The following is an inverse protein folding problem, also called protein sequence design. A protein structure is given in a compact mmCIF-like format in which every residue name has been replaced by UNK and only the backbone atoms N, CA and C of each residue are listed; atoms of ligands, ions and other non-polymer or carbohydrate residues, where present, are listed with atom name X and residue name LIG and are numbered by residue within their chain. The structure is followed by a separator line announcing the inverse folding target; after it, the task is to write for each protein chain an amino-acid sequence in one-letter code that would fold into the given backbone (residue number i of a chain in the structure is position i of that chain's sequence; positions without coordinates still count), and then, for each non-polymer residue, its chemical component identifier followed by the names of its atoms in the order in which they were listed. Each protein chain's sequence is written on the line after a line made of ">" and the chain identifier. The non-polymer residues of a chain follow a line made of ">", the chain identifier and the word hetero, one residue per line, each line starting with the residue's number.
data_IF_476108290425
#
_entry.id   IF_476108290425
#
_cell.length_a   1.000
_cell.length_b   1.000
_cell.length_c   1.000
_cell.angle_alpha   90.00
_cell.angle_beta   90.00
_cell.angle_gamma   90.00
#
_symmetry.space_group_name_H-M   'P 1'
#
loop_
_entity.id
_entity.type
_entity.pdbx_description
1 polymer ?
#
# COMPACT_ATOMS: atom_id res chain seq x y z
N UNK A 1 9.99 6.40 -27.51
CA UNK A 1 9.78 6.41 -26.17
C UNK A 1 9.33 5.64 -25.09
N UNK A 2 9.84 6.26 -23.85
CA UNK A 2 9.90 5.05 -22.97
C UNK A 2 8.56 4.77 -22.33
N UNK A 3 7.15 5.74 -22.24
CA UNK A 3 5.98 5.40 -21.74
C UNK A 3 5.55 4.37 -22.43
N UNK A 4 5.40 3.81 -24.17
CA UNK A 4 5.05 2.83 -24.70
C UNK A 4 5.98 1.94 -24.33
N UNK A 5 7.41 1.50 -23.88
CA UNK A 5 7.71 0.35 -23.44
C UNK A 5 6.70 -0.01 -22.20
N UNK A 6 6.91 1.05 -20.93
CA UNK A 6 5.62 0.54 -20.13
C UNK A 6 4.31 0.38 -20.40
N UNK A 7 3.58 1.14 -21.21
CA UNK A 7 2.61 0.63 -21.60
C UNK A 7 2.35 -1.02 -22.85
N UNK A 8 3.38 -0.84 -23.45
CA UNK A 8 4.23 -2.90 -23.89
C UNK A 8 3.90 -3.31 -22.53
N UNK A 9 4.54 -3.53 -21.40
CA UNK A 9 4.69 -3.97 -20.51
C UNK A 9 3.37 -4.78 -19.59
N UNK A 10 2.64 -3.06 -19.61
CA UNK A 10 1.52 -3.16 -18.78
C UNK A 10 0.60 -4.35 -19.79
N UNK A 11 0.80 -4.46 -21.12
CA UNK A 11 -0.08 -5.08 -22.36
C UNK A 11 0.51 -6.40 -22.13
N UNK A 12 1.39 -6.63 -22.35
CA UNK A 12 2.17 -7.86 -22.19
C UNK A 12 1.53 -8.65 -21.01
N UNK A 13 1.63 -8.09 -19.98
CA UNK A 13 1.04 -8.88 -18.42
C UNK A 13 -0.27 -8.97 -18.48
N UNK A 14 -1.26 -8.11 -19.03
CA UNK A 14 -2.54 -8.43 -19.25
C UNK A 14 -3.31 -9.34 -20.37
N UNK A 15 -2.14 -9.99 -21.27
CA UNK A 15 -2.69 -11.00 -22.22
C UNK A 15 -1.63 -12.37 -21.57
N UNK A 16 -0.52 -12.11 -20.79
CA UNK A 16 0.54 -12.94 -20.68
C UNK A 16 0.63 -13.34 -19.23
N UNK A 17 0.43 -12.63 -18.23
CA UNK A 17 0.49 -13.03 -16.98
C UNK A 17 1.40 -13.03 -16.44
N UNK A 18 2.41 -13.62 -15.38
CA UNK A 18 3.70 -13.39 -14.87
C UNK A 18 4.73 -13.82 -16.15
N UNK A 19 5.46 -13.23 -16.33
CA UNK A 19 6.73 -13.34 -17.40
C UNK A 19 7.59 -14.58 -17.14
N UNK A 20 7.80 -14.94 -15.72
CA UNK A 20 8.28 -16.40 -14.97
C UNK A 20 7.10 -16.69 -14.37
N UNK A 21 7.10 -17.71 -13.82
CA UNK A 21 7.00 -18.64 -12.66
C UNK A 21 7.90 -19.16 -12.06
N UNK A 22 9.28 -18.84 -12.14
CA UNK A 22 10.73 -19.09 -11.31
C UNK A 22 10.37 -19.17 -9.57
N UNK A 23 10.56 -19.92 -8.63
CA UNK A 23 10.28 -20.14 -7.41
C UNK A 23 8.67 -20.10 -7.43
N UNK A 24 7.68 -20.73 -8.35
CA UNK A 24 6.41 -20.66 -7.95
C UNK A 24 6.07 -22.19 -7.12
N UNK A 25 7.68 -23.06 -6.93
CA UNK A 25 6.83 -24.08 -5.79
C UNK A 25 7.06 -23.52 -4.62
N UNK A 26 7.72 -22.38 -4.43
CA UNK A 26 7.96 -21.61 -2.83
C UNK A 26 7.05 -20.25 -2.73
N UNK A 27 6.88 -19.95 -3.86
CA UNK A 27 5.92 -18.78 -3.70
C UNK A 27 4.20 -18.88 -3.50
N UNK A 28 3.39 -18.03 -3.27
CA UNK A 28 2.20 -17.66 -2.51
C UNK A 28 2.07 -16.87 -2.37
N UNK A 29 0.57 -16.01 -2.66
CA UNK A 29 0.20 -15.20 -2.43
C UNK A 29 -1.22 -14.41 -2.43
N UNK A 30 -1.00 -13.20 -2.54
CA UNK A 30 -2.82 -12.60 -2.73
C UNK A 30 -2.76 -11.48 -3.78
N UNK A 31 -1.56 -11.07 -4.18
CA UNK A 31 -1.19 -10.40 -5.21
C UNK A 31 -2.13 -10.99 -6.81
N UNK A 32 -2.88 -10.46 -7.71
CA UNK A 32 -3.32 -10.85 -8.78
C UNK A 32 -2.36 -11.42 -10.14
N UNK A 33 -2.34 -12.58 -10.65
CA UNK A 33 -1.14 -12.97 -11.38
C UNK A 33 -0.67 -11.35 -12.73
N UNK A 34 -1.35 -10.83 -13.11
CA UNK A 34 -1.30 -9.29 -14.20
C UNK A 34 -0.26 -8.48 -13.21
N UNK A 35 -0.51 -8.74 -11.70
CA UNK A 35 0.23 -7.71 -11.12
C UNK A 35 1.87 -7.78 -11.11
N UNK A 36 1.62 -9.25 -10.76
CA UNK A 36 2.84 -9.85 -10.53
C UNK A 36 3.78 -9.94 -12.20
N UNK A 37 3.09 -9.74 -13.18
CA UNK A 37 3.69 -10.09 -14.62
C UNK A 37 3.77 -8.34 -14.99
N UNK A 38 2.95 -7.70 -14.41
CA UNK A 38 3.84 -6.46 -14.54
C UNK A 38 4.66 -6.05 -14.06
N UNK A 39 5.30 -6.46 -12.81
CA UNK A 39 6.24 -5.79 -11.72
C UNK A 39 7.19 -6.62 -12.06
N UNK A 40 7.44 -7.48 -12.57
CA UNK A 40 8.95 -8.48 -13.20
C UNK A 40 9.06 -7.47 -14.76
N UNK A 41 8.01 -7.37 -15.72
CA UNK A 41 8.32 -6.68 -16.88
C UNK A 41 8.63 -5.01 -16.91
N UNK A 42 8.33 -4.28 -16.19
CA UNK A 42 8.93 -3.06 -15.24
C UNK A 42 10.35 -3.33 -14.88
N UNK A 43 10.38 -3.82 -13.85
CA UNK A 43 11.87 -4.32 -13.13
C UNK A 43 12.58 -4.52 -14.69
N UNK A 44 12.15 -5.57 -15.79
CA UNK A 44 13.06 -5.62 -16.81
C UNK A 44 13.60 -4.28 -17.69
N UNK A 45 12.62 -3.35 -17.45
CA UNK A 45 12.94 -2.12 -18.11
C UNK A 45 14.57 -1.40 -17.44
N UNK A 46 14.33 -1.78 -16.31
CA UNK A 46 15.76 -1.15 -15.28
C UNK A 46 16.80 -2.18 -15.43
N UNK A 47 16.57 -3.51 -15.62
CA UNK A 47 17.48 -4.73 -15.03
C UNK A 47 19.41 -4.63 -15.48
N UNK A 48 19.25 -3.51 -16.23
CA UNK A 48 20.95 -3.53 -17.04
C UNK A 48 21.11 -1.63 -16.62
N UNK A 49 20.58 -1.27 -15.74
CA UNK A 49 20.98 0.47 -15.03
C UNK A 49 21.28 0.33 -13.81
N UNK A 50 22.51 -0.11 -13.54
CA UNK A 50 23.11 -0.57 -12.02
C UNK A 50 23.09 0.73 -10.97
N UNK A 51 22.29 1.99 -11.39
CA UNK A 51 21.55 2.94 -10.31
C UNK A 51 20.14 3.01 -10.38
N UNK A 52 19.87 1.86 -11.00
CA UNK A 52 18.15 1.04 -10.36
C UNK A 52 17.79 0.46 -9.36
N UNK A 53 16.51 0.25 -8.65
CA UNK A 53 16.55 -0.84 -8.24
C UNK A 53 15.11 -0.49 -8.17
N UNK A 54 14.50 -1.99 -7.70
CA UNK A 54 12.84 -2.44 -6.81
C UNK A 54 12.72 -1.64 -5.47
N UNK A 55 11.44 -1.18 -5.02
CA UNK A 55 10.89 -1.21 -3.84
C UNK A 55 9.60 -1.65 -4.04
N UNK A 56 9.10 -2.12 -2.70
CA UNK A 56 7.95 -2.13 -2.44
C UNK A 56 7.35 -2.13 -0.81
N UNK A 57 6.54 -1.44 -0.70
CA UNK A 57 6.09 -1.69 0.64
C UNK A 57 4.58 -2.45 1.03
N UNK A 58 4.71 -3.47 1.82
CA UNK A 58 3.41 -4.51 2.08
C UNK A 58 3.76 -5.73 1.27
N UNK A 59 5.10 -6.32 1.98
CA UNK A 59 6.04 -7.53 1.51
C UNK A 59 4.78 -8.92 2.13
N UNK A 60 3.66 -8.53 2.95
CA UNK A 60 3.40 -9.90 3.42
C UNK A 60 4.31 -11.18 3.54
N UNK A 61 3.90 -12.31 2.34
CA UNK A 61 4.38 -12.97 2.45
C UNK A 61 5.81 -13.24 1.01
N UNK A 62 6.13 -12.26 0.85
CA UNK A 62 7.13 -12.19 0.22
C UNK A 62 7.10 -12.39 -1.61
N UNK A 63 5.61 -12.99 -2.24
CA UNK A 63 5.30 -13.29 -3.54
C UNK A 63 5.80 -12.00 -4.65
N UNK A 64 5.37 -10.83 -4.52
CA UNK A 64 5.98 -9.85 -5.55
C UNK A 64 7.00 -10.06 -5.30
N UNK A 65 7.67 -9.16 -4.38
CA UNK A 65 9.19 -9.13 -3.58
C UNK A 65 10.23 -10.31 -4.55
N UNK A 66 9.72 -11.56 -4.38
CA UNK A 66 10.62 -12.40 -4.68
C UNK A 66 10.42 -13.05 -6.23
N UNK A 67 8.91 -13.21 -6.52
CA UNK A 67 9.07 -13.25 -7.78
C UNK A 67 9.66 -12.12 -8.64
N UNK A 68 9.92 -10.93 -8.06
CA UNK A 68 10.58 -9.71 -9.29
C UNK A 68 12.73 -10.30 -8.80
N UNK A 69 12.55 -10.47 -7.43
CA UNK A 69 14.25 -10.93 -7.23
C UNK A 69 14.96 -12.24 -8.07
N UNK A 70 14.34 -12.99 -7.69
CA UNK A 70 14.57 -14.45 -8.39
C UNK A 70 14.84 -14.14 -10.18
N UNK A 71 13.57 -13.61 -10.79
CA UNK A 71 13.67 -13.55 -11.65
C UNK A 71 14.83 -12.67 -12.50
N UNK A 72 15.19 -11.76 -11.79
CA UNK A 72 16.85 -10.48 -11.97
C UNK A 72 17.12 -11.07 -10.91
N UNK A 73 18.30 -11.98 -10.43
CA UNK A 73 19.13 -11.98 -9.38
C UNK A 73 20.20 -11.04 -9.30
N UNK A 74 20.61 -10.59 -10.37
CA UNK A 74 21.98 -9.11 -9.83
C UNK A 74 21.19 -7.70 -9.53
N UNK A 75 19.72 -7.72 -9.70
CA UNK A 75 18.89 -6.38 -9.71
C UNK A 75 18.20 -6.47 -8.39
N UNK A 76 18.88 -5.32 -7.74
CA UNK A 76 18.35 -5.17 -6.01
C UNK A 76 17.31 -4.68 -5.88
N UNK A 77 16.63 -5.68 -4.72
CA UNK A 77 14.97 -5.57 -4.46
C UNK A 77 14.49 -5.25 -3.02
N UNK A 78 14.17 -4.23 -2.94
CA UNK A 78 14.09 -3.76 -1.25
C UNK A 78 12.59 -3.99 -0.81
N UNK A 79 12.16 -4.90 -0.10
CA UNK A 79 10.30 -4.78 0.56
C UNK A 79 10.87 -4.63 1.66
N UNK A 80 9.54 -3.42 2.17
CA UNK A 80 9.07 -3.12 3.44
C UNK A 80 8.05 -3.21 4.14
N UNK A 81 8.11 -3.65 5.23
CA UNK A 81 7.12 -4.20 5.83
C UNK A 81 7.81 -4.36 7.72
N UNK A 82 6.37 -3.80 8.43
CA UNK A 82 6.57 -4.02 9.76
C UNK A 82 6.01 -5.21 10.12
N UNK A 83 4.58 -6.12 9.43
CA UNK A 83 3.75 -7.14 9.93
C UNK A 83 3.06 -6.74 10.90
N UNK A 84 2.71 -5.43 11.61
CA UNK A 84 1.92 -5.09 12.33
C UNK A 84 0.70 -5.30 12.04
N UNK A 85 -0.40 -5.44 11.14
CA UNK A 85 -1.28 -5.36 10.51
C UNK A 85 -2.11 -6.86 10.44
N UNK A 86 -1.48 -7.39 9.01
CA UNK A 86 -1.51 -9.19 8.76
C UNK A 86 -0.95 -9.76 9.53
N UNK A 87 -0.10 -9.71 10.36
CA UNK A 87 0.35 -10.94 11.59
C UNK A 87 0.36 -10.87 12.50
N UNK A 88 -0.34 -10.67 13.00
CA UNK A 88 -0.91 -11.10 14.70
C UNK A 88 -0.01 -12.34 15.38
N UNK A 89 0.65 -13.31 14.81
CA UNK A 89 0.99 -14.30 15.16
C UNK A 89 2.52 -14.71 15.10
N UNK A 90 2.99 -13.08 13.96
CA UNK A 90 4.32 -13.49 14.39
C UNK A 90 4.95 -14.85 12.67
N UNK A 91 3.82 -15.31 12.20
CA UNK A 91 3.83 -16.25 10.82
C UNK A 91 4.37 -16.14 9.60
N UNK A 92 4.09 -14.46 9.39
CA UNK A 92 4.08 -13.99 7.98
C UNK A 92 5.72 -13.77 7.74
N UNK A 93 6.49 -12.84 8.92
CA UNK A 93 7.82 -12.63 8.91
C UNK A 93 8.25 -14.07 8.86
N UNK A 94 8.30 -15.04 10.05
CA UNK A 94 9.03 -16.71 9.65
C UNK A 94 8.53 -16.67 8.20
N UNK A 95 7.69 -17.17 7.63
CA UNK A 95 7.39 -17.59 6.16
C UNK A 95 7.97 -16.58 5.50
N UNK A 96 8.25 -15.57 5.22
CA UNK A 96 8.81 -14.40 3.94
C UNK A 96 10.35 -14.75 4.49
N UNK A 97 10.92 -14.60 5.43
CA UNK A 97 12.28 -15.15 5.51
C UNK A 97 12.71 -16.56 4.99
N UNK A 98 11.96 -17.25 5.62
CA UNK A 98 12.26 -19.10 4.75
C UNK A 98 11.91 -18.70 3.47
N UNK A 99 11.22 -18.25 2.86
CA UNK A 99 11.03 -18.59 1.48
C UNK A 99 12.30 -17.87 0.85
N UNK A 100 12.77 -16.44 1.41
CA UNK A 100 13.81 -15.68 0.76
C UNK A 100 15.25 -16.37 0.89
N UNK A 101 15.48 -17.48 1.72
CA UNK A 101 16.36 -18.62 2.34
C UNK A 101 15.97 -20.07 1.06
N UNK A 102 15.19 -20.72 1.38
CA UNK A 102 14.78 -21.23 -0.03
C UNK A 102 15.26 -20.90 -1.38
N UNK A 103 14.62 -19.62 -2.03
CA UNK A 103 14.97 -19.29 -3.17
C UNK A 103 15.93 -18.48 -3.30
N UNK A 104 17.20 -18.96 -2.45
CA UNK A 104 18.04 -17.98 -2.59
C UNK A 104 18.46 -16.44 -3.12
N UNK A 105 17.51 -15.81 -2.66
CA UNK A 105 16.79 -14.12 -3.18
C UNK A 105 18.01 -13.53 -2.64
N UNK A 106 19.06 -13.00 -2.98
CA UNK A 106 20.52 -12.58 -2.22
C UNK A 106 20.42 -11.45 -2.23
N UNK A 107 19.55 -10.73 -3.51
CA UNK A 107 19.88 -9.46 -4.24
C UNK A 107 18.35 -8.73 -3.09
N UNK A 108 17.57 -9.84 -2.78
CA UNK A 108 16.20 -8.79 -1.76
C UNK A 108 17.01 -8.47 -0.67
N UNK A 109 16.59 -7.68 0.32
CA UNK A 109 16.79 -6.56 1.62
C UNK A 109 15.09 -6.41 1.62
N UNK A 110 14.83 -7.43 2.94
CA UNK A 110 13.65 -7.12 3.95
C UNK A 110 14.23 -6.13 5.10
N UNK A 111 13.36 -5.06 5.01
CA UNK A 111 13.45 -3.78 5.91
C UNK A 111 11.98 -3.70 6.99
N UNK A 112 12.61 -4.79 8.10
CA UNK A 112 11.23 -4.50 9.05
C UNK A 112 10.88 -3.68 9.99
N UNK A 113 10.35 -2.28 8.95
CA UNK A 113 10.26 -1.16 9.70
C UNK A 113 8.87 -0.43 9.64
N UNK A 114 7.97 0.40 10.11
CA UNK A 114 7.01 1.30 9.87
C UNK A 114 7.67 1.84 8.68
N UNK A 115 6.66 1.78 7.39
CA UNK A 115 6.88 2.33 6.05
C UNK A 115 7.16 4.00 6.00
N UNK A 116 6.49 5.17 6.81
CA UNK A 116 7.03 6.49 7.25
C UNK A 116 8.44 6.13 7.27
N UNK A 117 8.82 5.61 8.63
CA UNK A 117 10.49 5.67 8.75
C UNK A 117 11.36 4.71 7.96
N UNK A 118 10.99 3.79 7.49
CA UNK A 118 11.62 3.11 6.23
C UNK A 118 12.18 3.88 5.43
N UNK A 119 10.61 4.50 4.42
CA UNK A 119 10.78 5.61 3.53
C UNK A 119 12.08 7.16 3.44
N UNK A 120 11.98 7.57 4.57
CA UNK A 120 12.58 8.87 5.42
C UNK A 120 14.02 8.09 5.54
N UNK A 121 14.08 6.91 5.58
CA UNK A 121 15.66 6.40 6.00
C UNK A 121 16.42 5.80 4.94
N UNK A 122 15.41 5.90 3.62
CA UNK A 122 15.44 4.69 2.35
C UNK A 122 17.20 4.71 2.22
N UNK A 123 16.98 5.91 1.39
CA UNK A 123 18.18 6.76 1.10
C UNK A 123 19.66 6.20 1.73
N UNK A 124 19.78 5.39 2.81
CA UNK A 124 21.01 5.01 3.66
C UNK A 124 21.10 3.29 2.70
N UNK A 125 19.92 2.95 2.60
CA UNK A 125 19.90 1.30 2.20
C UNK A 125 20.17 1.59 0.14
N UNK A 126 19.66 2.42 -0.03
CA UNK A 126 19.67 2.50 -1.79
C UNK A 126 20.86 2.26 -2.51
N UNK A 127 22.25 2.40 -1.67
CA UNK A 127 23.40 2.96 -1.57
C UNK A 127 24.01 3.98 -3.18
N UNK A 128 23.13 4.89 -3.29
CA UNK A 128 23.02 6.34 -4.09
C UNK A 128 22.35 5.60 -5.66
N UNK A 129 21.66 4.32 -5.16
CA UNK A 129 20.79 4.24 -6.13
C UNK A 129 19.43 4.99 -6.37
N UNK A 130 18.48 5.08 -7.76
CA UNK A 130 17.18 5.20 -7.40
C UNK A 130 16.02 4.65 -7.35
N UNK A 131 14.83 4.67 -7.15
CA UNK A 131 14.13 3.54 -7.59
C UNK A 131 13.43 3.51 -8.91
N UNK A 132 12.88 2.20 -9.08
CA UNK A 132 13.14 2.61 -10.85
C UNK A 132 11.74 2.28 -11.18
N UNK A 133 11.39 0.99 -10.21
CA UNK A 133 9.76 0.34 -9.97
C UNK A 133 9.50 0.44 -8.64
N UNK A 134 8.66 1.16 -8.13
CA UNK A 134 7.66 1.37 -6.86
C UNK A 134 6.49 0.61 -6.62
N UNK A 135 6.31 -0.17 -5.87
CA UNK A 135 5.26 -1.18 -5.57
C UNK A 135 4.76 -0.21 -4.45
N UNK A 136 3.47 -0.49 -4.36
CA UNK A 136 2.67 0.40 -2.87
C UNK A 136 1.63 -0.57 -2.62
N UNK A 137 1.31 -1.79 -1.97
CA UNK A 137 0.60 -2.91 -1.36
C UNK A 137 0.70 -2.69 0.33
N UNK A 138 0.79 -1.91 0.94
CA UNK A 138 0.78 -1.88 2.54
C UNK A 138 -0.26 -1.58 2.84
N UNK A 139 -0.66 -0.51 3.56
CA UNK A 139 -1.87 0.10 4.36
C UNK A 139 -3.08 0.76 3.13
N UNK A 140 -4.24 -0.11 2.99
CA UNK A 140 -4.99 0.63 2.31
C UNK A 140 -5.85 1.57 2.80
N UNK A 141 -5.35 3.05 3.54
CA UNK A 141 -5.94 4.15 4.12
C UNK A 141 -5.66 5.13 3.43
N UNK A 142 -6.79 6.31 3.11
CA UNK A 142 -6.54 7.09 2.30
C UNK A 142 -4.86 7.71 2.79
N UNK A 143 -4.55 8.30 3.91
CA UNK A 143 -3.21 9.20 4.58
C UNK A 143 -1.74 8.12 4.12
N UNK A 144 -2.17 6.83 4.55
CA UNK A 144 -0.84 5.94 4.68
C UNK A 144 -0.30 6.00 2.75
N UNK A 145 -1.08 5.78 1.78
CA UNK A 145 -0.85 5.59 0.76
C UNK A 145 -0.72 7.10 -0.01
N UNK A 146 -1.09 8.43 0.51
CA UNK A 146 -0.30 9.51 -0.20
C UNK A 146 0.60 9.65 0.90
N UNK A 147 0.99 9.53 1.72
CA UNK A 147 2.53 10.04 2.41
C UNK A 147 3.14 8.76 1.94
N UNK A 148 2.92 7.71 1.48
CA UNK A 148 3.95 6.75 1.24
C UNK A 148 4.28 6.74 -0.40
N UNK A 149 3.44 7.87 -1.06
CA UNK A 149 3.93 8.61 -2.63
C UNK A 149 4.78 10.00 -1.88
N UNK A 150 4.82 10.46 -1.48
CA UNK A 150 5.26 11.64 -1.23
C UNK A 150 6.45 11.57 -0.41
N UNK A 151 6.94 10.83 0.68
CA UNK A 151 8.26 10.18 1.23
C UNK A 151 9.17 9.69 -0.27
N UNK A 152 8.28 8.92 -0.96
CA UNK A 152 8.76 8.41 -2.26
C UNK A 152 9.49 9.15 -3.15
N UNK A 153 8.53 9.97 -3.33
CA UNK A 153 9.31 11.08 -4.49
C UNK A 153 10.70 11.48 -4.64
N UNK A 154 11.46 11.98 -3.67
CA UNK A 154 12.63 12.36 -4.02
C UNK A 154 13.61 11.30 -4.16
N UNK A 155 13.14 9.91 -3.87
CA UNK A 155 13.81 8.55 -4.51
C UNK A 155 14.05 8.16 -5.24
N UNK A 156 13.02 8.61 -6.14
CA UNK A 156 12.56 7.59 -7.62
C UNK A 156 13.66 8.53 -8.48
N UNK A 157 13.43 7.13 -9.55
CA UNK A 157 14.39 7.32 -10.60
C UNK A 157 13.95 8.74 -12.08
N UNK A 158 13.95 9.12 -12.77
CA UNK A 158 14.06 10.08 -13.11
C UNK A 158 12.55 9.35 -14.54
N UNK A 159 12.55 8.26 -14.70
CA UNK A 159 11.95 7.25 -15.58
C UNK A 159 11.05 6.63 -14.26
N UNK A 160 11.12 6.81 -13.27
CA UNK A 160 9.98 5.84 -12.37
C UNK A 160 8.77 5.42 -12.75
N UNK A 161 8.46 4.03 -12.67
CA UNK A 161 6.79 3.70 -12.62
C UNK A 161 6.33 3.25 -11.31
N UNK A 162 5.41 3.78 -10.65
CA UNK A 162 4.80 3.96 -9.22
C UNK A 162 3.48 2.47 -9.80
N UNK A 163 3.21 2.00 -9.19
CA UNK A 163 1.93 0.94 -8.95
C UNK A 163 1.51 1.18 -7.74
N UNK A 164 0.43 1.61 -7.39
CA UNK A 164 -0.71 1.59 -6.57
C UNK A 164 -1.78 0.06 -6.15
N UNK A 165 -1.71 -0.94 -5.56
CA UNK A 165 -2.42 -2.09 -5.62
C UNK A 165 -3.70 -1.18 -4.55
N UNK A 166 -4.86 -1.88 -4.75
CA UNK A 166 -6.35 -2.14 -3.98
C UNK A 166 -6.72 -0.80 -4.34
N UNK A 167 -6.61 -0.45 -5.39
CA UNK A 167 -7.33 0.84 -5.75
C UNK A 167 -8.98 0.26 -6.02
N UNK A 168 -9.29 -0.74 -5.45
CA UNK A 168 -10.89 -0.52 -5.56
C UNK A 168 -11.01 -0.40 -4.22
N UNK A 169 -10.56 0.61 -3.30
CA UNK A 169 -10.93 1.23 -2.29
C UNK A 169 -11.01 2.61 -2.58
N UNK A 170 -12.36 3.00 -2.71
CA UNK A 170 -11.92 4.85 -2.76
C UNK A 170 -11.36 5.79 -2.13
N UNK A 171 -10.77 5.48 -0.96
CA UNK A 171 -9.61 6.05 -0.22
C UNK A 171 -8.51 5.78 -0.78
N UNK A 172 -8.06 4.99 -1.35
CA UNK A 172 -6.79 4.35 -2.19
C UNK A 172 -6.75 5.35 -3.63
N UNK A 173 -8.07 5.38 -4.65
CA UNK A 173 -8.07 6.09 -5.41
C UNK A 173 -8.31 7.98 -5.26
N UNK A 174 -8.85 7.69 -4.35
CA UNK A 174 -8.70 9.56 -3.48
C UNK A 174 -7.15 9.64 -3.19
N UNK A 175 -6.24 9.15 -2.86
CA UNK A 175 -5.15 9.65 -2.59
C UNK A 175 -4.32 9.78 -3.49
N UNK A 176 -4.65 8.67 -4.85
CA UNK A 176 -3.77 8.73 -5.91
C UNK A 176 -4.38 9.91 -6.29
N UNK A 177 -5.37 10.22 -6.46
CA UNK A 177 -6.09 11.56 -7.10
C UNK A 177 -4.67 12.97 -6.63
N UNK A 178 -5.47 12.90 -5.76
CA UNK A 178 -4.67 14.15 -5.17
C UNK A 178 -3.52 14.45 -4.93
N UNK A 179 -2.79 13.24 -5.54
CA UNK A 179 -1.07 13.03 -5.13
C UNK A 179 -0.95 13.61 -7.15
N UNK A 180 -1.41 13.18 -8.03
CA UNK A 180 -1.80 14.11 -9.41
C UNK A 180 -1.73 15.37 -9.65
N UNK A 181 -2.91 15.32 -8.82
CA UNK A 181 -3.03 16.88 -8.80
C UNK A 181 -2.26 17.96 -8.48
N UNK A 182 -1.70 17.36 -7.37
CA UNK A 182 -0.76 17.71 -6.37
C UNK A 182 0.55 18.18 -6.94
N UNK A 183 1.00 16.83 -7.72
CA UNK A 183 2.36 16.68 -8.48
C UNK A 183 2.39 16.76 -9.94
N UNK A 184 1.96 17.49 -10.31
CA UNK A 184 1.89 17.78 -11.77
C UNK A 184 2.83 17.12 -13.01
N UNK A 185 3.80 16.65 -12.64
CA UNK A 185 4.51 16.03 -13.19
C UNK A 185 4.36 14.57 -13.05
N UNK A 186 3.77 13.96 -12.42
CA UNK A 186 3.23 12.63 -12.66
C UNK A 186 1.90 12.89 -13.37
N UNK A 187 1.59 11.37 -14.45
CA UNK A 187 0.49 11.05 -14.51
C UNK A 187 0.33 9.59 -14.62
N UNK A 188 -1.12 9.75 -14.51
CA UNK A 188 -1.83 7.73 -14.87
C UNK A 188 -1.12 7.55 -15.98
N UNK A 189 -0.64 6.26 -15.95
CA UNK A 189 -0.54 5.44 -17.48
C UNK A 189 -1.45 4.56 -17.63
N UNK A 190 -1.97 4.01 -16.47
CA UNK A 190 -3.20 2.96 -16.69
C UNK A 190 -3.88 2.48 -15.33
N UNK A 191 -5.45 2.15 -15.05
CA UNK A 191 -5.69 1.71 -13.82
C UNK A 191 -6.87 0.33 -14.18
N UNK A 192 -6.49 -0.45 -13.75
CA UNK A 192 -8.12 -1.47 -13.58
C UNK A 192 -8.38 -1.92 -12.28
N UNK A 193 -9.61 -2.48 -12.56
CA UNK A 193 -10.26 -2.64 -10.94
C UNK A 193 -11.13 -4.05 -11.36
N UNK A 194 -11.55 -4.55 -9.77
CA UNK A 194 -12.12 -5.97 -9.98
C UNK A 194 -13.70 -5.31 -9.40
N UNK A 195 -14.61 -6.50 -9.89
CA UNK A 195 -15.75 -5.72 -9.53
C UNK A 195 -16.36 -5.62 -8.13
N UNK A 196 -14.95 -6.40 -6.87
CA UNK A 196 -15.50 -6.23 -5.75
C UNK A 196 -14.18 -6.18 -5.07
N UNK A 197 -13.82 -6.39 -3.34
CA UNK A 197 -13.18 -7.03 -2.56
C UNK A 197 -12.91 -8.58 -3.14
N UNK A 198 -11.87 -8.88 -3.09
CA UNK A 198 -11.83 -10.62 -2.95
C UNK A 198 -12.59 -11.39 -1.89
N UNK A 199 -12.46 -10.24 -0.76
CA UNK A 199 -13.42 -11.37 0.44
C UNK A 199 -14.75 -11.26 0.44
N UNK A 200 -15.37 -10.34 -0.58
CA UNK A 200 -16.53 -10.90 -1.04
C UNK A 200 -16.90 -11.27 -2.20
N UNK A 201 -16.38 -11.87 -3.25
CA UNK A 201 -16.61 -12.71 -4.30
C UNK A 201 -16.65 -13.59 -4.07
N UNK A 202 -18.04 -14.45 -5.48
CA UNK A 202 -18.19 -15.68 -5.30
C UNK A 202 -16.46 -16.36 -5.97
N UNK A 203 -16.72 -17.89 -5.34
CA UNK A 203 -15.26 -18.21 -5.36
C UNK A 203 -14.86 -18.74 -6.96
N UNK A 204 -15.98 -18.66 -7.90
CA UNK A 204 -16.09 -18.66 -9.42
C UNK A 204 -15.33 -17.23 -10.10
N UNK A 205 -15.45 -16.24 -9.27
CA UNK A 205 -15.08 -15.25 -9.71
C UNK A 205 -13.99 -14.50 -9.22
N UNK A 206 -13.41 -14.90 -8.03
CA UNK A 206 -12.76 -14.81 -7.72
C UNK A 206 -11.10 -15.46 -8.12
N UNK A 207 -11.29 -17.20 -8.50
CA UNK A 207 -10.56 -18.04 -9.28
C UNK A 207 -10.07 -16.88 -10.85
N UNK A 208 -11.27 -16.18 -11.07
CA UNK A 208 -10.68 -15.63 -12.91
C UNK A 208 -10.33 -14.22 -12.25
N UNK A 209 -10.49 -13.78 -10.95
CA UNK A 209 -9.53 -12.40 -10.35
C UNK A 209 -8.03 -12.38 -9.84
N UNK A 210 -7.79 -13.73 -9.46
CA UNK A 210 -6.56 -13.95 -8.95
C UNK A 210 -5.76 -14.08 -10.43
N UNK A 211 -6.14 -14.52 -11.72
CA UNK A 211 -5.22 -14.52 -13.02
C UNK A 211 -5.02 -13.02 -13.16
N UNK A 212 -5.81 -12.00 -12.82
CA UNK A 212 -6.39 -10.73 -13.56
C UNK A 212 -5.80 -9.45 -12.48
N UNK A 213 -6.54 -8.50 -12.48
CA UNK A 213 -5.91 -7.41 -11.61
C UNK A 213 -6.76 -7.24 -10.37
N UNK A 214 -6.30 -8.16 -9.51
CA UNK A 214 -7.39 -8.42 -8.76
C UNK A 214 -6.99 -7.10 -7.27
N UNK A 215 -8.42 -6.42 -6.93
CA UNK A 215 -8.30 -5.79 -6.23
C UNK A 215 -7.98 -4.29 -6.93
N UNK A 216 -7.98 -4.43 -7.95
CA UNK A 216 -7.56 -3.23 -8.33
C UNK A 216 -6.27 -2.29 -8.40
N UNK A 217 -5.30 -2.01 -9.36
CA UNK A 217 -4.78 -1.09 -9.38
C UNK A 217 -4.22 0.18 -10.14
N UNK A 218 -3.73 1.64 -10.11
CA UNK A 218 -3.09 2.32 -10.62
C UNK A 218 -1.46 2.45 -11.26
N UNK A 219 -1.37 2.87 -12.06
CA UNK A 219 -0.20 2.73 -12.57
C UNK A 219 0.40 4.36 -12.88
N UNK A 220 1.74 5.02 -12.28
CA UNK A 220 1.83 6.29 -12.29
C UNK A 220 3.33 6.20 -12.88
N UNK A 221 3.53 7.08 -13.89
CA UNK A 221 4.88 7.41 -14.20
C UNK A 221 4.76 9.30 -14.58
N UNK A 222 6.33 9.39 -14.25
CA UNK A 222 6.85 10.37 -14.25
C UNK A 222 7.07 11.41 -15.33
N UNK A 223 6.20 12.90 -16.12
CA UNK A 223 5.99 12.74 -16.95
C UNK A 223 6.34 14.48 -16.68
N UNK A 224 7.16 15.36 -16.77
CA UNK A 224 7.36 16.34 -16.59
C UNK A 224 7.30 17.36 -17.62
N UNK A 225 7.23 16.73 -18.72
CA UNK A 225 7.03 17.31 -20.30
C UNK A 225 5.88 17.33 -20.78
N UNK A 226 4.48 16.79 -19.88
CA UNK A 226 3.01 16.82 -19.99
C UNK A 226 2.61 15.54 -21.23
N UNK A 227 3.64 14.70 -21.72
CA UNK A 227 3.24 14.13 -22.97
C UNK A 227 2.05 13.57 -23.21
N UNK A 228 1.86 12.91 -21.86
CA UNK A 228 0.49 12.31 -21.59
C UNK A 228 -0.39 13.10 -21.31
N UNK A 229 -2.15 12.36 -21.90
CA UNK A 229 -3.07 13.65 -21.47
C UNK A 229 -3.25 13.15 -19.82
N UNK A 230 -4.46 13.92 -19.43
CA UNK A 230 -4.25 13.99 -18.11
C UNK A 230 -5.53 12.95 -17.72
N UNK A 231 -5.34 11.83 -16.97
CA UNK A 231 -6.19 10.91 -16.63
C UNK A 231 -5.98 10.58 -14.87
N UNK A 232 -7.25 10.53 -14.16
CA UNK A 232 -7.55 10.32 -12.67
C UNK A 232 -8.52 9.18 -12.48
N UNK A 233 -7.76 8.91 -11.44
CA UNK A 233 -8.87 7.74 -10.87
C UNK A 233 -10.04 8.24 -10.46
N UNK A 234 -11.36 7.23 -10.81
CA UNK A 234 -12.26 7.95 -10.17
C UNK A 234 -12.68 7.34 -9.02
N UNK A 235 -13.27 8.98 -9.11
CA UNK A 235 -13.46 9.06 -6.96
C UNK A 235 -14.78 9.56 -6.51
N UNK A 236 -15.59 9.09 -5.86
CA UNK A 236 -16.66 9.69 -5.35
C UNK A 236 -16.62 11.54 -4.94
N UNK A 237 -18.06 11.63 -5.22
CA UNK A 237 -18.08 12.97 -4.28
C UNK A 237 -18.71 13.30 -2.89
N UNK A 238 -19.38 12.56 -2.87
CA UNK A 238 -19.54 12.38 -1.72
C UNK A 238 -18.26 12.19 -0.53
N UNK A 239 -18.08 13.41 0.80
CA UNK A 239 -17.04 13.63 1.43
C UNK A 239 -17.17 13.04 2.79
N UNK A 240 -18.64 12.60 2.93
CA UNK A 240 -19.20 12.22 4.37
C UNK A 240 -18.01 11.30 5.60
N UNK A 241 -17.74 10.22 4.70
CA UNK A 241 -16.65 9.19 5.67
C UNK A 241 -15.06 10.33 5.90
N UNK A 242 -14.67 11.15 5.18
CA UNK A 242 -13.69 11.75 5.40
C UNK A 242 -14.16 12.91 6.51
N UNK A 243 -15.03 13.15 6.46
CA UNK A 243 -15.47 14.23 7.46
C UNK A 243 -15.82 13.72 8.81
N UNK A 244 -16.58 12.44 8.58
CA UNK A 244 -16.63 11.28 9.92
C UNK A 244 -15.06 11.00 10.39
N UNK A 245 -13.90 11.30 10.02
CA UNK A 245 -12.78 10.56 10.23
C UNK A 245 -12.39 11.82 11.28
N UNK A 246 -12.71 13.38 10.77
CA UNK A 246 -12.36 14.15 11.62
C UNK A 246 -13.06 14.52 13.07
N UNK A 247 -14.51 13.96 12.77
CA UNK A 247 -14.89 13.72 13.91
C UNK A 247 -14.66 12.97 15.01
N UNK A 248 -14.64 11.69 14.34
CA UNK A 248 -13.74 11.10 15.09
C UNK A 248 -12.56 11.24 15.94
N UNK A 249 -11.95 11.97 15.41
CA UNK A 249 -10.38 12.11 16.03
C UNK A 249 -10.46 13.25 17.27
N UNK A 250 -11.55 14.11 17.04
CA UNK A 250 -11.83 15.03 18.12
C UNK A 250 -12.38 14.53 19.19
N UNK A 251 -13.09 13.58 19.31
CA UNK A 251 -13.48 12.36 20.57
C UNK A 251 -12.56 11.94 21.42
N UNK A 252 -13.46 12.03 23.04
CA UNK A 252 -12.93 11.24 23.84
C UNK A 252 -12.40 9.77 23.87
N UNK A 253 -12.89 9.19 23.23
CA UNK A 253 -12.49 7.73 22.94
C UNK A 253 -12.35 7.22 21.50
N UNK A 254 -11.87 8.26 20.72
CA UNK A 254 -11.84 8.37 19.43
C UNK A 254 -10.64 6.96 18.87
N UNK A 255 -9.95 6.29 19.86
CA UNK A 255 -9.28 5.29 19.47
C UNK A 255 -9.99 3.90 19.95
N UNK A 256 -11.52 3.95 20.33
CA UNK A 256 -12.67 3.10 20.28
C UNK A 256 -13.34 2.91 18.89
N UNK A 257 -13.26 3.77 18.15
CA UNK A 257 -13.74 3.63 16.92
C UNK A 257 -14.52 2.06 16.45
N UNK A 258 -13.16 1.46 15.93
CA UNK A 258 -13.64 0.32 15.34
C UNK A 258 -14.54 -0.49 16.32
N UNK A 259 -13.90 -0.46 17.73
CA UNK A 259 -15.09 -1.41 18.70
C UNK A 259 -16.19 -0.99 18.31
N UNK A 260 -16.56 0.57 18.46
CA UNK A 260 -17.55 0.80 18.48
C UNK A 260 -18.85 0.50 17.36
N UNK A 261 -17.67 0.74 16.06
CA UNK A 261 -18.50 0.50 15.09
C UNK A 261 -18.90 -0.90 15.01
N UNK A 262 -18.22 -2.12 14.95
CA UNK A 262 -18.47 -3.33 14.94
C UNK A 262 -20.02 -3.33 16.12
N UNK A 263 -20.23 -2.92 17.75
CA UNK A 263 -21.14 -3.29 18.08
C UNK A 263 -22.22 -2.55 17.94
N UNK A 264 -22.10 -1.19 17.05
CA UNK A 264 -23.32 -0.60 16.15
C UNK A 264 -23.85 -1.66 15.10
N UNK A 265 -22.89 -1.94 14.19
CA UNK A 265 -23.70 -3.21 13.39
C UNK A 265 -24.07 -4.50 13.50
N UNK A 266 -23.56 -4.97 14.93
CA UNK A 266 -24.13 -5.87 16.11
C UNK A 266 -25.86 -5.77 16.44
N UNK A 267 -25.91 -4.41 16.93
CA UNK A 267 -27.30 -3.97 17.27
C UNK A 267 -28.24 -3.77 16.08
N UNK A 268 -27.59 -3.04 14.89
CA UNK A 268 -28.48 -2.64 13.61
C UNK A 268 -29.01 -3.94 12.97
N UNK A 269 -28.06 -4.83 13.02
CA UNK A 269 -28.86 -6.33 12.70
C UNK A 269 -29.58 -7.46 13.31
N UNK A 270 -29.31 -6.97 14.87
CA UNK A 270 -30.61 -7.92 15.54
C UNK A 270 -29.66 -8.96 16.07
N UNK A 271 -28.22 -9.05 16.06
CA UNK A 271 -27.60 -10.25 16.57
C UNK A 271 -26.91 -10.15 17.79
N UNK A 272 -28.03 -10.70 18.84
CA UNK A 272 -27.68 -10.30 20.38
C UNK A 272 -26.93 -11.16 20.16
N UNK A 273 -25.92 -12.30 20.22
CA UNK A 273 -25.00 -13.00 20.32
C UNK A 273 -23.46 -12.02 20.32
N UNK A 274 -23.45 -11.50 19.11
CA UNK A 274 -22.49 -10.48 18.07
C UNK A 274 -22.61 -8.94 19.14
N UNK A 275 -23.89 -8.88 19.70
CA UNK A 275 -24.08 -7.57 20.34
C UNK A 275 -23.15 -7.59 21.67
N UNK A 276 -23.54 -8.94 22.73
CA UNK A 276 -22.76 -9.20 23.42
C UNK A 276 -21.51 -9.00 23.63
N UNK A 277 -21.01 -9.61 23.02
CA UNK A 277 -19.70 -9.95 22.02
C UNK A 277 -18.77 -8.89 21.78
N UNK A 278 -19.21 -8.24 20.84
CA UNK A 278 -18.75 -6.70 20.44
C UNK A 278 -18.60 -5.88 22.02
N UNK A 279 -19.73 -5.71 22.56
CA UNK A 279 -19.89 -5.01 23.83
C UNK A 279 -18.84 -5.29 24.75
N UNK A 280 -18.70 -6.40 25.16
CA UNK A 280 -17.63 -7.32 25.93
C UNK A 280 -16.16 -6.64 25.79
N UNK A 281 -16.07 -6.53 24.15
CA UNK A 281 -14.55 -6.15 23.42
C UNK A 281 -14.36 -4.80 23.77
N UNK A 282 -15.58 -3.88 23.29
CA UNK A 282 -15.62 -2.28 23.81
C UNK A 282 -15.18 -2.37 24.99
N UNK A 283 -15.87 -2.52 25.97
CA UNK A 283 -15.65 -2.69 27.41
C UNK A 283 -13.99 -2.81 27.90
N UNK A 284 -13.68 -4.24 27.08
CA UNK A 284 -12.11 -4.48 27.93
C UNK A 284 -11.11 -3.30 27.15
N UNK A 285 -11.40 -2.84 26.00
CA UNK A 285 -10.52 -1.92 25.38
C UNK A 285 -10.46 -0.85 25.83
N UNK A 286 -11.92 -0.18 26.68
CA UNK A 286 -11.98 0.71 27.15
C UNK A 286 -10.92 0.93 28.54
N UNK A 287 -11.63 -0.33 29.02
CA UNK A 287 -10.55 -0.59 30.38
C UNK A 287 -9.20 -0.35 30.43
N UNK A 288 -8.59 -1.12 29.41
CA UNK A 288 -7.10 -0.77 29.14
C UNK A 288 -6.80 0.11 28.77
N UNK A 289 -7.30 1.03 28.33
CA UNK A 289 -6.90 2.73 27.97
C UNK A 289 -7.49 3.73 29.07
N UNK A 290 -7.98 3.33 29.81
CA UNK A 290 -9.26 4.40 30.64
C UNK A 290 -8.15 5.24 31.65
N UNK A 291 -7.30 5.23 31.55
CA UNK A 291 -6.06 6.27 32.44
C UNK A 291 -5.94 7.45 31.87
N UNK A 292 -5.70 7.04 30.55
CA UNK A 292 -5.61 8.04 29.19
C UNK A 292 -6.35 9.18 28.59
N UNK A 293 -8.13 8.15 28.53
CA UNK A 293 -8.98 8.61 28.37
C UNK A 293 -9.66 9.39 28.72
N UNK A 294 -9.72 9.02 30.39
CA UNK A 294 -10.25 9.80 31.70
C UNK A 294 -10.01 10.94 31.37
N UNK A 295 -8.78 11.30 30.81
CA UNK A 295 -7.51 12.62 31.04
C UNK A 295 -7.91 13.73 30.04
N UNK A 296 -8.67 13.26 29.17
CA UNK A 296 -9.65 13.89 27.59
C UNK A 296 -10.73 14.69 28.07
N UNK A 297 -11.06 15.43 27.18
CA UNK A 297 -12.32 16.45 27.12
C UNK A 297 -13.10 15.16 26.66
N UNK A 298 -14.31 15.41 26.42
CA UNK A 298 -15.70 14.84 26.11
C UNK A 298 -15.60 14.75 24.26
N UNK A 299 -15.15 15.90 24.05
CA UNK A 299 -14.92 16.70 22.45
C UNK A 299 -13.71 17.69 22.02
N UNK A 300 -13.07 18.04 21.29
CA UNK A 300 -12.39 18.96 20.48
C UNK A 300 -11.22 18.47 21.31
N UNK A 301 -10.56 17.58 21.46
CA UNK A 301 -9.36 17.27 22.01
C UNK A 301 -8.60 17.69 21.04
N UNK A 302 -7.60 18.43 21.58
CA UNK A 302 -6.67 18.50 20.39
C UNK A 302 -4.94 18.06 20.91
N UNK A 303 -3.99 17.67 19.96
CA UNK A 303 -2.54 17.31 20.56
C UNK A 303 -2.12 18.57 20.70
N UNK A 304 -2.57 19.89 21.03
CA UNK A 304 -1.55 20.59 21.19
C UNK A 304 -0.83 21.65 22.77
N UNK A 305 -0.99 20.91 23.61
CA UNK A 305 -0.77 21.06 25.02
C UNK A 305 1.03 20.95 24.87
N UNK A 306 1.36 22.27 25.12
CA UNK A 306 2.81 22.33 25.14
C UNK A 306 4.18 22.79 24.25
N UNK A 307 2.70 22.59 23.01
CA UNK A 307 3.23 22.88 21.74
C UNK A 307 3.92 24.48 21.56
N UNK A 308 4.72 25.20 20.64
CA UNK A 308 5.25 26.38 20.86
C UNK A 308 3.97 27.43 20.11
N UNK A 309 4.01 28.72 20.98
CA UNK A 309 3.13 29.43 20.36
C UNK A 309 3.39 30.43 19.47
N UNK A 310 4.48 30.00 18.73
CA UNK A 310 5.17 30.82 17.20
C UNK A 310 6.54 30.45 17.45
N UNK A 311 7.10 30.15 16.08
CA UNK A 311 8.40 29.79 15.10
C UNK A 311 8.46 30.49 14.35
N UNK A 312 9.25 30.93 14.41
CA UNK A 312 10.12 31.52 12.82
C UNK A 312 10.94 30.61 12.21
N UNK A 313 11.10 30.41 11.31
CA UNK A 313 12.19 30.01 10.52
C UNK A 313 13.36 30.48 10.36
N UNK A 314 14.57 30.61 10.68
CA UNK A 314 15.36 30.92 10.55
C UNK A 314 16.41 30.90 9.02
N UNK A 315 16.67 31.74 8.70
CA UNK A 315 17.26 32.17 7.30
C UNK A 315 18.69 32.05 7.55
#
# INVERSE_FOLDING_TARGET
>A
MFFEKVLNCIRESDLNGPLSCKGGDVLDGLSGSKTVGVLQRLTGLFADDPTACYVEIGVFQGLTLFSVAVHFPDFPCFGIDNFSILDPQGKNYDIVTNRKARLNATNATLINKDFEVALETLGEHLAGRKVGVYFIDGAHDYRSQLIALLLAAPLLHENAVILVDDANYAFVRQSTRDFLISHPKYKMIFEAYSPDHPANMAPNALKQWEKGWLNGINILVRDPAGALPEMLPPTEADRTLYVNDWLVHRHQLAELAPQALNLAQAVCRGDGAAEAACREELINRFNKMRDGLDLRRPDRNTYSAGLTTGRYNEL
#
